data_IF_635711949305
#
_entry.id   IF_635711949305
#
_cell.length_a   1.000
_cell.length_b   1.000
_cell.length_c   1.000
_cell.angle_alpha   90.00
_cell.angle_beta   90.00
_cell.angle_gamma   90.00
#
_symmetry.space_group_name_H-M   'P 1'
#
loop_
_entity.id
_entity.type
_entity.pdbx_description
1 polymer ?
#
# COMPACT_ATOMS: atom_id res chain seq x y z
N UNK A 1 28.69 34.10 3.42
CA UNK A 1 27.62 33.67 2.44
C UNK A 1 27.41 32.03 1.56
N UNK A 2 26.74 30.81 2.48
CA UNK A 2 26.36 29.65 2.32
C UNK A 2 26.31 28.95 0.45
N UNK A 3 27.48 28.48 0.02
CA UNK A 3 26.91 28.25 -1.06
C UNK A 3 26.18 27.03 -1.03
N UNK A 4 25.08 27.01 -1.37
CA UNK A 4 23.90 26.09 -1.48
C UNK A 4 24.36 25.05 -2.11
N UNK A 5 24.95 25.15 -3.13
CA UNK A 5 25.79 24.31 -4.45
C UNK A 5 26.92 23.20 -4.35
N UNK A 6 26.98 22.94 -2.78
CA UNK A 6 28.07 21.70 -2.86
C UNK A 6 27.27 20.53 -3.36
N UNK A 7 28.06 19.53 -4.23
CA UNK A 7 27.24 18.45 -4.48
C UNK A 7 27.48 17.00 -3.36
N UNK A 8 27.46 17.25 -2.07
CA UNK A 8 27.28 16.47 -0.82
C UNK A 8 26.03 17.01 -0.73
N UNK A 9 25.38 18.07 -0.37
CA UNK A 9 24.12 18.23 -0.46
C UNK A 9 23.15 18.02 -1.44
N UNK A 10 23.30 17.89 -2.87
CA UNK A 10 22.44 17.10 -3.89
C UNK A 10 22.01 15.47 -3.03
N UNK A 11 23.01 14.87 -3.03
CA UNK A 11 22.71 13.41 -2.77
C UNK A 11 21.94 13.55 -1.67
N UNK A 12 22.35 14.16 -0.85
CA UNK A 12 21.37 14.18 0.67
C UNK A 12 20.01 14.54 -0.01
N UNK A 13 19.88 15.57 -0.59
CA UNK A 13 18.33 15.72 -0.50
C UNK A 13 17.68 15.05 -1.93
N UNK A 14 18.63 14.42 -2.54
CA UNK A 14 17.85 13.38 -3.55
C UNK A 14 17.25 12.55 -2.96
N UNK A 15 18.17 11.93 -2.08
CA UNK A 15 17.69 10.62 -0.91
C UNK A 15 17.10 11.07 0.32
N UNK A 16 17.00 12.20 0.35
CA UNK A 16 15.83 12.93 1.01
C UNK A 16 14.45 12.61 0.94
N UNK A 17 14.52 13.45 -0.69
CA UNK A 17 13.36 13.53 -1.72
C UNK A 17 12.63 12.82 -2.70
N UNK A 18 13.01 11.31 -2.34
CA UNK A 18 12.90 10.28 -3.31
C UNK A 18 13.08 10.45 -4.49
N UNK A 19 14.21 11.37 -4.87
CA UNK A 19 14.22 11.40 -6.09
C UNK A 19 15.07 11.25 -6.79
N UNK A 20 15.54 10.22 -8.05
CA UNK A 20 16.65 9.52 -8.30
C UNK A 20 17.20 8.28 -8.09
N UNK A 21 16.11 7.48 -7.01
CA UNK A 21 16.79 6.02 -7.28
C UNK A 21 15.67 5.33 -8.26
N UNK A 22 16.36 4.39 -8.89
CA UNK A 22 15.90 3.26 -9.84
C UNK A 22 14.69 3.04 -9.38
N UNK A 23 13.65 2.88 -10.08
CA UNK A 23 12.21 2.06 -9.78
C UNK A 23 12.56 0.32 -9.55
N UNK A 24 11.64 -0.02 -9.05
CA UNK A 24 11.57 -1.63 -9.03
C UNK A 24 11.37 -2.47 -10.09
N UNK A 25 11.74 -3.71 -9.97
CA UNK A 25 11.24 -4.58 -10.80
C UNK A 25 10.20 -5.94 -10.36
N UNK A 26 9.13 -5.80 -9.59
CA UNK A 26 8.45 -6.73 -8.85
C UNK A 26 7.35 -6.60 -10.25
N UNK A 27 6.75 -7.93 -10.18
CA UNK A 27 5.92 -8.15 -11.69
C UNK A 27 4.72 -8.67 -10.91
N UNK A 28 4.01 -9.16 -11.77
CA UNK A 28 2.65 -9.82 -11.78
C UNK A 28 2.82 -11.51 -11.21
N UNK A 29 3.81 -11.73 -11.67
CA UNK A 29 4.16 -13.48 -11.48
C UNK A 29 4.73 -13.36 -9.78
N UNK A 30 5.85 -12.70 -9.71
CA UNK A 30 5.75 -12.33 -8.17
C UNK A 30 4.62 -11.96 -7.65
N UNK A 31 3.85 -11.37 -7.41
CA UNK A 31 2.67 -10.97 -7.23
C UNK A 31 1.85 -11.86 -6.84
N UNK A 32 1.74 -12.79 -7.93
CA UNK A 32 0.53 -14.08 -8.08
C UNK A 32 1.38 -15.08 -7.10
N UNK A 33 2.56 -15.30 -7.10
CA UNK A 33 3.31 -16.00 -6.25
C UNK A 33 3.42 -15.95 -4.69
N UNK A 34 3.30 -14.72 -4.33
CA UNK A 34 3.08 -13.96 -2.72
C UNK A 34 1.80 -13.76 -2.31
N UNK A 35 1.05 -13.29 -3.54
CA UNK A 35 -0.57 -13.46 -3.05
C UNK A 35 -1.51 -14.03 -3.42
N UNK A 36 -1.66 -15.50 -3.79
CA UNK A 36 -2.17 -16.05 -4.17
C UNK A 36 -3.85 -16.15 -4.25
N UNK A 37 -4.45 -15.04 -3.21
CA UNK A 37 -5.37 -14.91 -2.73
C UNK A 37 -6.16 -13.99 -3.37
N UNK A 38 -5.68 -13.23 -3.97
CA UNK A 38 -6.08 -11.98 -5.09
C UNK A 38 -5.86 -13.05 -6.91
N UNK A 39 -6.11 -14.43 -6.86
CA UNK A 39 -5.74 -14.89 -8.20
C UNK A 39 -6.93 -15.96 -7.66
N UNK A 40 -8.09 -16.79 -8.71
CA UNK A 40 -8.87 -17.75 -8.99
C UNK A 40 -8.11 -19.11 -9.06
N UNK A 41 -8.84 -20.04 -8.90
CA UNK A 41 -8.30 -21.71 -9.27
C UNK A 41 -7.32 -21.66 -10.31
N UNK A 42 -7.81 -20.65 -11.60
CA UNK A 42 -7.37 -21.12 -12.85
C UNK A 42 -5.86 -19.77 -12.90
N UNK A 43 -5.90 -19.69 -12.09
CA UNK A 43 -4.90 -18.52 -11.95
C UNK A 43 -4.80 -17.23 -12.65
N UNK A 44 -5.91 -16.43 -12.94
CA UNK A 44 -6.98 -15.43 -13.45
C UNK A 44 -7.19 -14.31 -12.56
N UNK A 45 -6.33 -12.90 -12.18
CA UNK A 45 -6.53 -12.09 -11.62
C UNK A 45 -8.33 -11.41 -11.20
N UNK A 46 -8.62 -11.75 -9.88
CA UNK A 46 -9.87 -10.89 -9.71
C UNK A 46 -9.89 -9.75 -9.89
N UNK A 47 -8.58 -9.42 -10.18
CA UNK A 47 -9.25 -7.78 -10.72
C UNK A 47 -8.64 -7.80 -12.22
N UNK A 48 -9.26 -6.30 -12.54
CA UNK A 48 -8.66 -6.26 -14.15
C UNK A 48 -7.53 -6.47 -14.53
N UNK A 49 -6.72 -7.21 -15.46
CA UNK A 49 -5.31 -7.52 -15.09
C UNK A 49 -4.39 -6.08 -15.91
N UNK A 50 -4.88 -4.90 -16.90
CA UNK A 50 -4.84 -3.74 -17.09
C UNK A 50 -4.27 -3.07 -15.42
N UNK A 51 -5.51 -3.17 -14.73
CA UNK A 51 -5.13 -2.21 -13.03
C UNK A 51 -4.37 -3.07 -12.17
N UNK A 52 -4.32 -4.29 -12.39
CA UNK A 52 -3.17 -4.87 -11.43
C UNK A 52 -2.02 -4.17 -11.48
N UNK A 53 -1.47 -4.39 -13.27
CA UNK A 53 -0.32 -3.88 -13.62
C UNK A 53 -0.04 -2.31 -13.34
N UNK A 54 -1.34 -1.64 -12.87
CA UNK A 54 -0.74 -0.54 -12.76
C UNK A 54 -0.97 0.03 -11.34
N UNK A 55 -1.17 -0.83 -10.41
CA UNK A 55 -1.06 -0.74 -9.41
C UNK A 55 0.38 -1.15 -9.02
N UNK A 56 0.94 -2.21 -9.91
CA UNK A 56 2.04 -2.88 -9.76
C UNK A 56 2.81 -1.64 -10.00
N UNK A 57 2.99 -1.27 -10.68
CA UNK A 57 3.78 0.18 -11.29
C UNK A 57 4.15 0.70 -10.56
N UNK A 58 2.80 1.77 -9.88
CA UNK A 58 2.67 2.69 -8.78
C UNK A 58 4.01 2.02 -7.50
N UNK A 59 3.49 0.76 -7.30
CA UNK A 59 4.58 0.47 -5.95
C UNK A 59 5.44 0.54 -6.50
N UNK A 60 6.37 -0.78 -7.97
CA UNK A 60 8.01 -0.01 -8.20
C UNK A 60 8.11 1.21 -8.08
N UNK A 61 7.53 2.51 -8.38
CA UNK A 61 7.97 3.66 -8.55
C UNK A 61 7.93 4.21 -7.12
N UNK A 62 6.87 3.80 -6.04
CA UNK A 62 6.79 4.29 -5.08
C UNK A 62 7.81 3.70 -4.05
N UNK A 63 8.07 2.43 -3.94
CA UNK A 63 8.96 1.44 -2.92
C UNK A 63 10.18 1.47 -3.68
N UNK A 64 11.09 1.99 -3.26
CA UNK A 64 12.36 1.97 -3.95
C UNK A 64 13.17 1.23 -3.28
N UNK A 65 13.57 0.35 -4.16
CA UNK A 65 14.53 -0.71 -3.31
C UNK A 65 15.62 -0.18 -2.70
N UNK A 66 16.34 0.84 -2.89
CA UNK A 66 17.53 1.12 -2.09
C UNK A 66 17.63 1.70 -0.96
N UNK A 67 15.78 2.25 -0.79
CA UNK A 67 15.63 2.04 0.81
C UNK A 67 14.90 1.40 1.28
N UNK A 68 14.64 0.36 1.43
CA UNK A 68 13.70 -1.04 1.62
C UNK A 68 14.73 -1.82 1.20
N UNK A 69 15.91 -2.07 0.63
CA UNK A 69 17.11 -3.55 1.02
C UNK A 69 16.23 -4.57 0.82
N UNK A 70 16.52 -5.46 1.68
CA UNK A 70 16.05 -6.58 1.82
C UNK A 70 14.54 -7.09 2.23
N UNK A 71 13.86 -6.21 2.65
CA UNK A 71 12.08 -5.76 2.79
C UNK A 71 11.72 -4.89 1.53
N UNK A 72 12.24 -5.06 0.54
CA UNK A 72 11.39 -4.44 -0.43
C UNK A 72 10.76 -5.29 -1.46
N UNK A 73 10.92 -6.22 -1.70
CA UNK A 73 9.88 -7.39 -2.08
C UNK A 73 8.51 -7.21 -1.34
N UNK A 74 8.65 -7.70 0.17
CA UNK A 74 7.70 -7.95 1.06
C UNK A 74 6.79 -6.12 1.01
N UNK A 75 8.02 -4.74 0.65
CA UNK A 75 6.47 -4.05 0.81
C UNK A 75 6.08 -3.64 -0.31
N UNK A 76 6.59 -3.70 -1.67
CA UNK A 76 5.97 -3.63 -2.86
C UNK A 76 4.48 -4.87 -2.64
N UNK A 77 4.96 -5.75 -2.55
CA UNK A 77 3.58 -6.78 -2.47
C UNK A 77 2.86 -6.42 -1.68
N UNK A 78 3.16 -5.92 0.08
CA UNK A 78 1.63 -5.17 0.58
C UNK A 78 0.94 -3.86 0.17
N UNK A 79 1.91 -3.08 -0.93
CA UNK A 79 1.51 -1.82 -1.39
C UNK A 79 0.39 -2.20 -2.07
N UNK A 80 0.78 -3.52 -3.58
CA UNK A 80 -0.11 -3.95 -4.16
C UNK A 80 -1.48 -4.83 -3.48
N UNK A 81 -1.37 -5.34 -2.56
CA UNK A 81 -2.08 -6.22 -1.73
C UNK A 81 -3.22 -5.09 -1.21
N UNK A 82 -2.87 -3.93 -1.07
CA UNK A 82 -3.31 -2.93 -0.13
C UNK A 82 -4.31 -2.21 -1.25
N UNK A 83 -3.39 -1.79 -2.17
CA UNK A 83 -4.55 -0.82 -3.12
C UNK A 83 -5.27 -2.08 -3.90
N UNK A 84 -5.15 -3.13 -4.32
CA UNK A 84 -5.79 -4.57 -4.45
C UNK A 84 -7.16 -4.66 -4.06
N UNK A 85 -6.73 -4.65 -2.45
CA UNK A 85 -8.37 -4.62 -1.94
C UNK A 85 -9.04 -3.82 -1.56
N UNK A 86 -8.65 -2.64 -1.59
CA UNK A 86 -9.31 -1.10 -2.13
C UNK A 86 -10.14 -1.18 -3.57
N UNK A 87 -9.43 -1.40 -4.83
CA UNK A 87 -10.14 -1.76 -5.67
C UNK A 87 -10.85 -2.39 -5.40
N UNK A 88 -11.10 -4.29 -5.26
CA UNK A 88 -11.96 -4.84 -5.20
C UNK A 88 -13.19 -4.39 -4.30
N UNK A 89 -12.93 -3.46 -3.69
CA UNK A 89 -14.18 -2.98 -2.53
C UNK A 89 -14.89 -2.27 -3.34
N UNK A 90 -14.66 -1.62 -4.49
CA UNK A 90 -15.44 -0.69 -5.00
C UNK A 90 -15.74 -1.49 -6.49
N UNK A 91 -14.73 -2.52 -6.98
CA UNK A 91 -15.24 -3.38 -7.80
C UNK A 91 -16.47 -3.97 -7.74
N UNK A 92 -17.28 -3.80 -8.82
CA UNK A 92 -18.84 -5.08 -9.08
C UNK A 92 -18.83 -5.02 -10.32
N UNK A 93 -18.30 -6.64 -10.89
CA UNK A 93 -18.53 -6.78 -12.34
C UNK A 93 -19.90 -7.02 -12.97
N UNK A 94 -20.57 -7.14 -11.83
CA UNK A 94 -22.29 -7.17 -12.11
C UNK A 94 -22.98 -6.00 -11.91
N UNK A 95 -22.03 -4.76 -11.98
CA UNK A 95 -22.93 -3.61 -11.45
C UNK A 95 -23.36 -3.35 -13.11
N UNK A 96 -25.02 -3.17 -13.45
CA UNK A 96 -25.42 -3.01 -14.18
C UNK A 96 -25.78 -1.38 -14.96
N UNK A 97 -25.59 -0.66 -13.82
CA UNK A 97 -25.55 0.63 -13.96
C UNK A 97 -24.24 1.50 -13.40
N UNK A 98 -24.22 2.97 -14.03
CA UNK A 98 -23.25 4.01 -13.50
C UNK A 98 -23.35 4.41 -11.60
N UNK A 99 -24.97 4.39 -11.50
CA UNK A 99 -25.60 4.84 -10.15
C UNK A 99 -24.82 3.77 -8.99
N UNK A 100 -24.64 2.60 -9.70
CA UNK A 100 -24.25 1.27 -8.79
C UNK A 100 -22.95 1.31 -8.81
N UNK A 101 -22.10 1.77 -9.81
CA UNK A 101 -20.66 1.90 -9.52
C UNK A 101 -20.47 2.76 -8.64
N UNK A 102 -21.03 4.23 -8.92
CA UNK A 102 -21.11 5.04 -8.01
C UNK A 102 -20.98 4.89 -6.80
N UNK A 103 -22.36 3.90 -6.51
CA UNK A 103 -22.42 3.73 -5.07
C UNK A 103 -21.18 2.85 -4.52
N UNK A 104 -20.85 1.40 -4.89
CA UNK A 104 -19.58 1.21 -4.90
C UNK A 104 -18.58 1.46 -4.39
N UNK A 105 -18.54 3.08 -4.92
CA UNK A 105 -16.99 3.66 -4.81
C UNK A 105 -17.19 4.48 -3.71
N UNK A 106 -18.19 4.85 -3.30
CA UNK A 106 -18.30 5.84 -1.87
C UNK A 106 -17.50 5.29 -0.74
N UNK A 107 -17.07 6.66 -0.11
CA UNK A 107 -15.89 6.47 0.88
C UNK A 107 -16.72 5.33 2.12
N UNK A 108 -16.03 4.39 2.48
CA UNK A 108 -16.71 3.34 3.75
C UNK A 108 -15.74 3.52 4.76
N UNK A 109 -15.92 4.16 5.51
CA UNK A 109 -15.01 4.98 6.80
C UNK A 109 -14.47 2.99 7.41
N UNK A 110 -13.66 2.90 8.51
CA UNK A 110 -13.20 1.99 9.03
C UNK A 110 -14.79 1.42 9.95
N UNK A 111 -14.83 0.29 9.67
CA UNK A 111 -16.07 -0.41 10.42
C UNK A 111 -15.23 -0.85 11.57
N UNK A 112 -15.82 0.25 12.79
CA UNK A 112 -15.48 0.25 14.23
C UNK A 112 -16.45 -0.92 14.80
N UNK A 113 -17.44 -1.08 14.61
CA UNK A 113 -18.01 -1.79 15.33
C UNK A 113 -19.51 -2.61 14.06
N UNK A 114 -20.03 -3.88 14.34
CA UNK A 114 -20.92 -5.09 13.65
C UNK A 114 -21.87 -5.21 14.61
N UNK A 115 -23.31 -5.04 14.66
CA UNK A 115 -24.28 -5.78 14.88
C UNK A 115 -24.99 -7.02 14.03
N UNK A 116 -25.06 -8.16 14.61
CA UNK A 116 -25.72 -9.00 14.25
C UNK A 116 -26.98 -9.67 15.17
N UNK A 117 -28.17 -9.25 14.77
CA UNK A 117 -28.92 -9.65 16.38
C UNK A 117 -28.59 -9.25 17.42
N UNK A 118 -28.46 -10.25 18.19
CA UNK A 118 -27.99 -9.98 19.37
C UNK A 118 -26.62 -9.86 19.91
N UNK A 119 -25.60 -9.85 18.67
CA UNK A 119 -24.25 -9.84 18.67
C UNK A 119 -24.07 -8.66 18.20
N UNK A 120 -22.83 -7.77 19.13
CA UNK A 120 -22.40 -6.72 18.55
C UNK A 120 -21.11 -7.41 19.09
N UNK A 121 -20.21 -7.04 17.68
CA UNK A 121 -18.57 -7.06 17.63
C UNK A 121 -18.16 -5.62 17.89
N UNK A 122 -17.05 -5.30 18.73
CA UNK A 122 -16.66 -3.81 18.32
C UNK A 122 -14.97 -4.26 18.58
N UNK A 123 -14.51 -3.65 17.40
CA UNK A 123 -13.28 -3.59 17.07
C UNK A 123 -12.27 -2.59 17.52
N UNK A 124 -11.22 -3.01 18.43
CA UNK A 124 -10.28 -1.77 19.13
C UNK A 124 -9.60 -1.43 17.98
N UNK A 125 -9.75 -0.19 17.18
CA UNK A 125 -9.08 0.18 15.72
C UNK A 125 -7.76 1.02 16.29
N UNK A 126 -8.11 1.62 17.80
CA UNK A 126 -7.27 2.41 18.15
C UNK A 126 -5.83 2.19 18.37
N UNK A 127 -5.29 0.72 19.04
CA UNK A 127 -4.13 0.07 19.46
C UNK A 127 -3.36 -0.14 18.17
N UNK A 128 -4.47 -0.61 17.47
CA UNK A 128 -3.54 -0.93 15.86
C UNK A 128 -3.33 0.19 15.20
N UNK A 129 -4.12 1.41 15.09
CA UNK A 129 -3.56 2.46 14.27
C UNK A 129 -2.86 3.63 15.30
N UNK A 130 -2.70 3.14 16.29
CA UNK A 130 -1.62 3.76 17.13
C UNK A 130 -0.12 4.50 16.43
N UNK A 131 0.13 5.46 16.49
CA UNK A 131 1.47 6.22 15.88
C UNK A 131 1.17 6.23 14.24
N UNK A 132 0.24 5.45 13.55
CA UNK A 132 -0.04 5.32 12.44
C UNK A 132 -1.17 6.65 11.86
N UNK A 133 -1.48 7.09 13.07
CA UNK A 133 -3.00 7.84 12.18
C UNK A 133 -2.85 9.12 10.97
N UNK A 134 -2.08 9.78 11.02
CA UNK A 134 -1.47 10.42 9.81
C UNK A 134 -1.53 10.02 8.81
N UNK A 135 -0.89 8.54 8.33
CA UNK A 135 -0.68 7.53 7.04
C UNK A 135 -2.20 7.55 6.13
N UNK A 136 -2.81 8.20 6.30
CA UNK A 136 -4.47 8.08 5.49
C UNK A 136 -4.83 6.65 5.27
N UNK A 137 -5.15 6.46 4.04
CA UNK A 137 -5.56 5.42 3.34
C UNK A 137 -5.31 3.98 3.77
N UNK A 138 -3.87 3.72 4.40
CA UNK A 138 -3.00 2.71 4.31
C UNK A 138 -3.33 2.01 5.87
N UNK A 139 -4.11 2.87 6.63
CA UNK A 139 -5.24 2.37 7.93
C UNK A 139 -6.04 1.62 7.63
N UNK A 140 -7.07 1.71 6.01
CA UNK A 140 -8.33 1.23 5.73
C UNK A 140 -8.19 -0.16 5.61
N UNK A 141 -7.10 -0.88 5.24
CA UNK A 141 -6.95 -2.26 5.28
C UNK A 141 -5.32 -3.05 6.18
N UNK A 142 -5.34 -4.17 6.44
CA UNK A 142 -4.01 -4.71 7.10
C UNK A 142 -3.17 -4.83 6.68
N UNK A 143 -3.07 -4.75 5.31
CA UNK A 143 -2.33 -4.67 4.40
C UNK A 143 -1.34 -3.31 4.68
N UNK A 144 -2.01 -2.41 4.18
CA UNK A 144 -1.71 -0.77 4.71
C UNK A 144 -0.99 -0.72 5.93
N UNK A 145 -1.96 -1.04 6.75
CA UNK A 145 -1.07 -1.06 8.03
C UNK A 145 0.05 -1.98 8.79
N UNK A 146 -0.20 -3.35 7.48
CA UNK A 146 1.29 -3.88 8.03
C UNK A 146 2.76 -2.83 6.92
N UNK A 147 2.27 -2.33 6.22
CA UNK A 147 3.39 -1.25 5.37
C UNK A 147 3.35 -0.24 6.32
N UNK A 148 2.71 0.19 6.76
CA UNK A 148 3.09 1.56 7.33
C UNK A 148 3.76 1.19 8.84
N UNK A 149 3.52 0.23 9.23
CA UNK A 149 4.53 -0.67 10.11
C UNK A 149 5.80 -0.46 10.30
N UNK A 150 6.21 -1.13 9.06
CA UNK A 150 7.27 -1.90 7.99
C UNK A 150 7.75 -0.21 8.26
N UNK A 151 7.52 0.47 7.27
CA UNK A 151 8.09 1.68 6.86
C UNK A 151 8.73 2.76 8.22
N UNK A 152 7.97 2.72 9.06
CA UNK A 152 8.23 3.21 10.67
C UNK A 152 9.81 2.64 11.41
N UNK A 153 9.45 1.11 10.78
CA UNK A 153 10.91 0.37 11.16
C UNK A 153 11.84 1.00 10.45
N UNK A 154 11.76 1.35 9.22
CA UNK A 154 12.66 1.54 8.03
C UNK A 154 13.53 2.78 8.52
N UNK A 155 12.30 3.94 8.61
CA UNK A 155 12.58 5.58 8.58
C UNK A 155 13.38 5.54 10.22
N UNK A 156 13.18 4.56 11.18
CA UNK A 156 13.63 4.51 12.32
C UNK A 156 15.07 4.49 12.41
N UNK A 157 15.16 3.27 11.71
CA UNK A 157 16.91 2.59 11.64
C UNK A 157 18.00 3.63 11.35
N UNK A 158 17.31 4.64 10.30
CA UNK A 158 18.00 6.04 9.86
C UNK A 158 18.52 6.73 10.73
N UNK A 159 18.01 6.62 12.12
CA UNK A 159 18.11 7.48 13.65
C UNK A 159 19.33 7.10 14.01
N UNK A 160 19.41 6.16 13.95
CA UNK A 160 20.94 4.98 14.89
C UNK A 160 21.83 5.20 14.47
N UNK A 161 22.38 6.14 12.80
CA UNK A 161 23.65 5.78 12.45
C UNK A 161 24.14 7.30 12.63
N UNK A 162 24.71 7.26 13.82
CA UNK A 162 26.02 7.99 14.13
C UNK A 162 27.42 7.32 14.96
#
# INVERSE_FOLDING_TARGET
>A
MYCWGHPQFFGVRAAAANIGGSPGDYTLAEFQADYPQFFNKGGESLLPETMLNEIINMANNSILPERWGSSWRYAVGLYVAHYATLYLRTYSPSSDSPQQAAASGALVGIVKSATLGDASVSYDTGAITAGTEDWGDLNSTTYGQMLANRAKLIGLAGMYVI
#
